data_IF_218164777813
#
_entry.id   IF_218164777813
#
_cell.length_a   1.000
_cell.length_b   1.000
_cell.length_c   1.000
_cell.angle_alpha   90.00
_cell.angle_beta   90.00
_cell.angle_gamma   90.00
#
_symmetry.space_group_name_H-M   'P 1'
#
loop_
_entity.id
_entity.type
_entity.pdbx_description
1 polymer ?
#
# COMPACT_ATOMS: atom_id res chain seq x y z
N UNK A 1 -28.54 33.62 -22.48
CA UNK A 1 -26.83 34.18 -22.59
C UNK A 1 -26.28 34.83 -20.68
N UNK A 2 -27.12 35.54 -20.41
CA UNK A 2 -26.75 35.75 -19.04
C UNK A 2 -26.79 34.62 -18.15
N UNK A 3 -28.08 33.90 -17.48
CA UNK A 3 -27.51 33.01 -17.05
C UNK A 3 -26.05 31.90 -17.86
N UNK A 4 -25.70 31.82 -19.16
CA UNK A 4 -24.29 30.62 -19.38
C UNK A 4 -23.52 31.53 -18.66
N UNK A 5 -23.69 32.69 -19.13
CA UNK A 5 -22.23 33.62 -18.28
C UNK A 5 -22.24 33.69 -16.80
N UNK A 6 -23.04 33.08 -15.99
CA UNK A 6 -23.35 33.45 -14.82
C UNK A 6 -22.89 31.77 -14.26
N UNK A 7 -22.65 30.56 -14.93
CA UNK A 7 -22.69 29.53 -14.88
C UNK A 7 -20.68 29.63 -14.61
N UNK A 8 -20.74 30.14 -16.09
CA UNK A 8 -19.41 30.30 -16.56
C UNK A 8 -18.29 31.06 -15.29
N UNK A 9 -18.98 31.94 -15.36
CA UNK A 9 -18.41 32.82 -13.69
C UNK A 9 -18.32 31.62 -12.49
N UNK A 10 -19.44 31.28 -11.59
CA UNK A 10 -19.23 29.95 -10.96
C UNK A 10 -18.09 29.16 -10.96
N UNK A 11 -18.08 28.60 -12.53
CA UNK A 11 -17.43 27.62 -12.58
C UNK A 11 -15.80 28.13 -12.23
N UNK A 12 -15.79 29.47 -12.73
CA UNK A 12 -14.43 29.72 -12.30
C UNK A 12 -14.05 30.40 -10.60
N UNK A 13 -15.09 30.49 -10.24
CA UNK A 13 -14.94 31.05 -8.83
C UNK A 13 -14.44 29.97 -7.92
N UNK A 14 -15.30 28.10 -8.67
CA UNK A 14 -15.24 27.46 -7.94
C UNK A 14 -13.36 26.71 -8.78
N UNK A 15 -12.93 27.61 -9.58
CA UNK A 15 -11.05 26.59 -10.10
C UNK A 15 -10.65 27.54 -8.47
N UNK A 16 -10.76 28.29 -8.12
CA UNK A 16 -10.11 28.90 -6.73
C UNK A 16 -10.34 28.22 -5.67
N UNK A 17 -11.08 27.34 -5.31
CA UNK A 17 -11.51 26.84 -4.17
C UNK A 17 -11.05 25.57 -4.11
N UNK A 18 -10.77 24.79 -3.25
CA UNK A 18 -10.29 23.59 -2.98
C UNK A 18 -11.33 22.54 -3.11
N UNK A 19 -11.10 21.56 -4.47
CA UNK A 19 -12.22 20.09 -4.63
C UNK A 19 -12.60 20.13 -3.45
N UNK A 20 -12.19 19.99 -1.74
CA UNK A 20 -12.68 19.20 -0.53
C UNK A 20 -13.74 20.27 0.25
N UNK A 21 -13.09 21.60 -0.46
CA UNK A 21 -14.05 22.87 -0.11
C UNK A 21 -15.69 22.74 -0.71
N UNK A 22 -15.51 22.77 -1.90
CA UNK A 22 -16.34 22.81 -3.13
C UNK A 22 -17.30 20.87 -2.78
N UNK A 23 -16.89 20.26 -2.15
CA UNK A 23 -17.47 18.70 -1.74
C UNK A 23 -18.31 18.86 -0.71
N UNK A 24 -17.76 19.59 0.43
CA UNK A 24 -17.95 19.29 1.33
C UNK A 24 -19.11 20.72 2.13
N UNK A 25 -18.56 21.23 1.33
CA UNK A 25 -18.86 23.10 1.61
C UNK A 25 -20.18 23.36 0.76
N UNK A 26 -20.16 23.72 -0.85
CA UNK A 26 -20.72 24.67 -1.77
C UNK A 26 -21.94 23.80 -2.07
N UNK A 27 -21.70 22.07 -1.66
CA UNK A 27 -22.73 21.31 -2.29
C UNK A 27 -23.86 21.52 -1.76
N UNK A 28 -23.49 21.48 -0.58
CA UNK A 28 -24.63 21.92 0.67
C UNK A 28 -25.29 23.22 0.82
N UNK A 29 -24.91 23.78 0.31
CA UNK A 29 -25.47 25.47 0.19
C UNK A 29 -27.12 25.39 -0.42
N UNK A 30 -27.16 24.97 -1.73
CA UNK A 30 -28.11 24.95 -2.61
C UNK A 30 -28.17 23.94 -3.51
N UNK A 31 -29.61 23.35 -3.69
CA UNK A 31 -29.70 22.48 -4.52
C UNK A 31 -29.17 22.77 -6.05
N UNK A 32 -29.03 23.81 -6.25
CA UNK A 32 -28.66 24.15 -8.08
C UNK A 32 -27.28 23.76 -7.88
N UNK A 33 -26.50 24.30 -6.40
CA UNK A 33 -24.87 24.11 -6.58
C UNK A 33 -24.84 22.32 -6.03
N UNK A 34 -25.69 21.98 -6.01
CA UNK A 34 -25.37 20.56 -5.48
C UNK A 34 -25.87 19.76 -7.01
N UNK A 35 -26.58 19.84 -7.99
CA UNK A 35 -26.53 19.32 -9.04
C UNK A 35 -25.53 19.75 -10.37
N UNK A 36 -24.82 20.83 -9.88
CA UNK A 36 -23.70 21.61 -11.27
C UNK A 36 -22.35 20.69 -9.96
N UNK A 37 -22.33 20.54 -8.94
CA UNK A 37 -21.03 19.74 -8.73
C UNK A 37 -21.16 18.33 -8.73
N UNK A 38 -22.37 17.49 -8.42
CA UNK A 38 -22.86 16.56 -8.93
C UNK A 38 -22.25 15.65 -10.24
N UNK A 39 -21.81 16.46 -11.51
CA UNK A 39 -21.78 16.73 -12.84
C UNK A 39 -19.90 16.27 -12.99
N UNK A 40 -19.90 14.83 -12.96
CA UNK A 40 -18.44 14.24 -13.02
C UNK A 40 -17.78 14.88 -14.14
N UNK A 41 -18.08 15.85 -15.34
CA UNK A 41 -17.30 16.07 -16.48
C UNK A 41 -16.97 17.39 -15.85
N UNK A 42 -17.45 17.81 -15.12
CA UNK A 42 -16.38 18.86 -14.36
C UNK A 42 -15.25 18.71 -13.76
N UNK A 43 -15.30 17.56 -13.17
CA UNK A 43 -14.06 17.00 -12.36
C UNK A 43 -12.99 16.23 -13.31
N UNK A 44 -13.39 15.70 -14.09
CA UNK A 44 -12.81 15.22 -15.26
C UNK A 44 -11.73 16.58 -15.90
N UNK A 45 -12.83 17.44 -16.50
CA UNK A 45 -12.08 18.65 -16.19
C UNK A 45 -10.94 19.37 -16.00
N UNK A 46 -11.19 19.07 -14.77
CA UNK A 46 -10.13 19.71 -13.38
C UNK A 46 -9.63 18.81 -13.73
N UNK A 47 -9.42 17.92 -13.36
CA UNK A 47 -7.95 16.44 -13.42
C UNK A 47 -7.27 16.94 -14.61
N UNK A 48 -8.04 16.97 -15.59
CA UNK A 48 -7.02 16.96 -17.00
C UNK A 48 -6.24 18.16 -17.24
N UNK A 49 -6.52 19.42 -16.25
CA UNK A 49 -5.76 21.19 -15.87
C UNK A 49 -4.70 20.67 -15.17
N UNK A 50 -4.98 19.66 -14.09
CA UNK A 50 -3.50 19.30 -12.77
C UNK A 50 -2.74 18.69 -13.29
N UNK A 51 -3.23 17.83 -14.20
CA UNK A 51 -1.93 17.11 -15.12
C UNK A 51 -2.24 17.02 -16.69
N UNK A 52 -1.82 18.04 -17.26
CA UNK A 52 -2.08 18.08 -18.88
C UNK A 52 -0.95 16.94 -19.55
N UNK A 53 -1.59 16.53 -20.41
CA UNK A 53 -1.28 15.59 -21.01
C UNK A 53 -0.96 14.11 -20.64
N UNK A 54 -1.88 13.61 -19.53
CA UNK A 54 -1.82 12.40 -18.96
C UNK A 54 -3.33 11.88 -18.79
N UNK A 55 -3.80 10.79 -19.42
CA UNK A 55 -4.27 10.21 -19.16
C UNK A 55 -4.84 9.81 -17.59
N UNK A 56 -5.82 10.01 -16.76
CA UNK A 56 -6.15 9.64 -15.59
C UNK A 56 -8.00 8.72 -15.60
N UNK A 57 -8.21 8.14 -14.85
CA UNK A 57 -6.82 7.05 -14.39
C UNK A 57 -6.17 6.47 -15.10
N UNK A 58 -5.03 5.31 -14.49
CA UNK A 58 -3.90 4.83 -15.84
C UNK A 58 -4.90 3.49 -16.21
N UNK A 59 -6.25 2.82 -15.24
CA UNK A 59 -7.08 2.07 -15.95
C UNK A 59 -8.57 2.73 -15.60
N UNK A 60 -9.73 2.47 -16.49
CA UNK A 60 -10.72 2.92 -16.56
C UNK A 60 -11.22 2.08 -15.19
N UNK A 61 -12.07 2.63 -14.36
CA UNK A 61 -12.91 1.86 -13.52
C UNK A 61 -14.45 0.90 -14.53
N UNK A 62 -14.56 -0.13 -13.61
CA UNK A 62 -15.39 -1.11 -14.42
C UNK A 62 -16.93 -0.73 -14.24
N UNK A 63 -17.16 -0.48 -13.09
CA UNK A 63 -18.89 0.30 -13.12
C UNK A 63 -18.34 2.12 -13.11
N UNK A 64 -19.16 3.02 -13.67
CA UNK A 64 -19.77 3.89 -13.58
C UNK A 64 -19.89 3.94 -12.06
N UNK A 65 -18.88 4.46 -11.64
CA UNK A 65 -19.43 5.16 -10.22
C UNK A 65 -19.23 6.79 -9.81
N UNK A 66 -20.59 7.21 -10.13
CA UNK A 66 -20.99 8.33 -10.22
C UNK A 66 -20.08 9.59 -9.45
N UNK A 67 -19.54 9.12 -7.64
CA UNK A 67 -18.76 9.31 -6.94
C UNK A 67 -17.23 9.64 -7.69
N UNK A 68 -16.63 8.20 -8.95
CA UNK A 68 -15.07 8.40 -8.84
C UNK A 68 -14.95 9.35 -9.21
N UNK A 69 -14.93 10.24 -9.86
CA UNK A 69 -14.45 11.29 -10.11
C UNK A 69 -14.08 12.50 -9.41
N UNK A 70 -15.46 12.83 -8.76
CA UNK A 70 -15.24 13.58 -7.61
C UNK A 70 -14.32 13.29 -6.46
N UNK A 71 -14.40 12.30 -5.58
CA UNK A 71 -13.49 11.70 -4.95
C UNK A 71 -11.71 11.67 -5.41
N UNK A 72 -11.95 11.03 -6.77
CA UNK A 72 -10.83 11.08 -7.20
C UNK A 72 -9.95 12.12 -7.35
N UNK A 73 -10.62 13.69 -7.88
CA UNK A 73 -9.99 15.14 -7.74
C UNK A 73 -10.01 15.37 -6.33
N UNK A 74 -10.72 15.22 -5.22
CA UNK A 74 -10.37 15.77 -4.25
C UNK A 74 -8.84 15.00 -3.69
N UNK A 75 -9.08 13.68 -3.95
CA UNK A 75 -7.95 13.11 -3.35
C UNK A 75 -6.43 13.19 -4.14
N UNK A 76 -6.47 13.81 -5.56
CA UNK A 76 -5.50 14.16 -6.08
C UNK A 76 -4.70 15.76 -5.88
N UNK A 77 -5.70 16.56 -5.18
CA UNK A 77 -5.37 17.82 -4.89
C UNK A 77 -4.96 17.40 -3.52
N UNK A 78 -5.67 17.03 -2.79
CA UNK A 78 -4.97 16.74 -1.11
C UNK A 78 -3.30 16.09 -0.86
N UNK A 79 -3.47 15.28 -2.15
CA UNK A 79 -1.72 14.10 -2.37
C UNK A 79 -0.93 15.29 -3.06
N UNK A 80 -1.36 16.11 -4.10
CA UNK A 80 -0.51 17.10 -4.44
C UNK A 80 -0.22 18.01 -3.61
N UNK A 81 -0.88 18.68 -2.44
CA UNK A 81 -0.72 19.89 -1.22
C UNK A 81 0.27 19.32 -0.62
N UNK A 82 -0.04 18.12 -0.14
CA UNK A 82 1.13 17.35 1.23
C UNK A 82 2.18 17.06 0.01
N UNK A 83 2.54 16.59 -0.80
CA UNK A 83 3.94 16.26 -1.22
C UNK A 83 4.52 17.66 -2.02
N UNK A 84 3.88 18.26 -3.03
CA UNK A 84 4.49 19.06 -3.38
C UNK A 84 5.06 20.44 -3.07
N UNK A 85 4.46 20.27 -1.27
CA UNK A 85 4.73 21.63 -0.41
C UNK A 85 5.36 21.22 0.35
N UNK A 86 6.89 21.87 0.46
CA UNK A 86 7.77 21.26 1.27
C UNK A 86 7.68 21.45 3.18
N UNK A 87 6.48 22.69 3.32
CA UNK A 87 6.21 22.82 4.82
C UNK A 87 4.37 21.62 5.42
N UNK A 88 4.32 21.08 4.61
CA UNK A 88 3.35 20.49 4.07
C UNK A 88 3.16 19.10 5.42
N UNK A 89 4.20 18.23 5.18
CA UNK A 89 4.73 17.00 5.89
C UNK A 89 5.32 17.60 7.11
N UNK A 90 5.26 16.85 8.61
CA UNK A 90 6.81 16.75 9.16
C UNK A 90 7.02 14.97 9.53
N UNK A 91 8.72 15.09 9.65
CA UNK A 91 9.22 14.32 9.25
C UNK A 91 9.47 13.57 10.79
N UNK A 92 9.44 12.72 11.52
CA UNK A 92 9.23 11.65 12.43
C UNK A 92 10.74 10.59 12.14
N UNK A 93 11.23 10.74 13.40
CA UNK A 93 12.41 9.96 12.68
C UNK A 93 12.72 9.10 13.81
N UNK A 94 12.57 8.01 13.96
CA UNK A 94 12.62 6.58 15.13
C UNK A 94 14.06 6.24 14.85
N UNK A 95 15.34 6.65 15.57
CA UNK A 95 16.54 6.28 16.14
C UNK A 95 16.58 5.01 16.63
N UNK A 96 17.53 4.35 16.11
CA UNK A 96 17.95 2.96 17.23
C UNK A 96 16.59 1.70 17.29
N UNK A 97 15.55 1.99 16.14
CA UNK A 97 14.70 1.48 16.36
C UNK A 97 14.95 -0.36 16.72
N UNK A 98 15.79 -0.82 16.03
CA UNK A 98 16.33 -2.14 15.83
C UNK A 98 17.72 -2.24 15.49
N UNK A 99 18.51 -3.27 15.94
CA UNK A 99 19.70 -3.49 15.53
C UNK A 99 20.42 -4.44 13.97
N UNK A 100 19.23 -3.97 13.16
CA UNK A 100 18.96 -4.90 12.10
C UNK A 100 17.94 -4.41 11.46
N UNK A 101 18.26 -4.79 9.65
CA UNK A 101 17.40 -4.52 8.86
C UNK A 101 15.88 -4.92 9.15
N UNK A 102 14.71 -3.66 8.93
CA UNK A 102 13.46 -3.80 9.04
C UNK A 102 12.85 -3.98 7.86
N UNK A 103 12.21 -5.24 7.61
CA UNK A 103 11.71 -5.80 6.58
C UNK A 103 10.48 -5.38 6.61
N UNK A 104 9.76 -6.17 8.34
CA UNK A 104 8.24 -5.83 8.37
C UNK A 104 8.09 -4.31 9.08
N UNK A 105 7.46 -3.75 8.10
CA UNK A 105 6.40 -2.53 8.94
C UNK A 105 5.27 -2.33 8.10
N UNK A 106 3.96 -1.88 9.90
CA UNK A 106 2.89 -1.98 9.78
C UNK A 106 2.29 -0.49 10.54
N UNK A 107 1.47 0.40 9.32
CA UNK A 107 0.73 1.48 10.11
C UNK A 107 -0.67 1.03 10.28
N UNK A 108 -0.66 1.15 11.73
CA UNK A 108 -2.21 0.79 12.32
C UNK A 108 -2.96 2.03 12.95
N UNK A 109 -4.24 1.83 12.84
CA UNK A 109 -5.02 3.20 14.20
C UNK A 109 -4.59 4.68 13.08
N UNK A 110 -4.89 5.15 11.70
CA UNK A 110 -4.92 5.57 11.23
C UNK A 110 -3.49 6.15 11.12
N UNK A 111 -2.62 5.98 11.38
CA UNK A 111 -1.06 5.82 11.50
C UNK A 111 -0.64 6.56 12.34
N UNK A 112 -1.12 6.44 13.83
CA UNK A 112 -0.83 6.69 14.96
C UNK A 112 -0.44 5.40 15.49
N UNK A 113 -0.08 3.94 15.04
CA UNK A 113 0.48 3.04 15.27
C UNK A 113 1.67 2.40 14.29
N UNK A 114 2.77 2.41 14.64
CA UNK A 114 3.79 1.82 13.70
C UNK A 114 4.13 0.95 14.53
N UNK A 115 4.09 -0.54 13.48
CA UNK A 115 4.74 -1.74 14.32
C UNK A 115 5.79 -2.21 13.32
N UNK A 116 6.94 -2.47 14.05
CA UNK A 116 7.96 -3.17 12.95
C UNK A 116 8.15 -4.33 13.46
N UNK A 117 9.13 -5.09 12.36
CA UNK A 117 9.81 -6.03 12.82
C UNK A 117 10.91 -6.28 11.98
N UNK A 118 12.15 -6.42 12.24
CA UNK A 118 13.56 -6.90 11.98
C UNK A 118 13.88 -8.40 12.58
N UNK A 119 15.41 -8.36 11.48
CA UNK A 119 16.18 -9.19 11.29
C UNK A 119 16.63 -9.52 13.01
N UNK A 120 16.62 -8.75 13.41
CA UNK A 120 17.02 -9.18 15.03
C UNK A 120 16.09 -9.77 15.71
N UNK A 121 14.87 -10.65 14.98
CA UNK A 121 14.12 -10.89 15.85
C UNK A 121 13.00 -10.38 17.04
N UNK A 122 13.38 -8.99 16.91
CA UNK A 122 12.52 -8.22 17.98
C UNK A 122 11.02 -7.73 17.00
N UNK A 123 10.19 -7.56 17.52
CA UNK A 123 8.89 -6.80 17.39
C UNK A 123 8.75 -5.61 18.05
N UNK A 124 8.95 -4.39 17.63
CA UNK A 124 8.81 -3.02 17.74
C UNK A 124 7.43 -2.24 17.75
N UNK A 125 6.23 -1.56 18.52
CA UNK A 125 5.39 -0.92 18.39
C UNK A 125 5.25 0.36 19.17
N UNK A 126 5.41 1.76 18.28
CA UNK A 126 5.68 3.07 18.87
C UNK A 126 3.73 3.46 18.45
N UNK A 127 4.01 3.76 19.71
CA UNK A 127 2.73 4.80 19.82
C UNK A 127 2.87 6.19 19.68
N UNK A 128 2.57 6.77 18.15
CA UNK A 128 3.43 8.49 17.66
C UNK A 128 2.19 9.28 18.55
N UNK A 129 3.10 10.00 18.97
CA UNK A 129 2.02 11.28 19.83
C UNK A 129 1.19 12.02 19.33
N UNK A 130 0.21 12.23 19.33
CA UNK A 130 -1.20 13.22 18.58
C UNK A 130 -1.11 14.38 18.80
N UNK A 131 -0.24 14.56 19.76
CA UNK A 131 0.03 16.35 20.84
C UNK A 131 1.31 15.89 20.95
N UNK A 132 1.61 17.76 21.06
CA UNK A 132 3.23 18.06 21.37
C UNK A 132 3.39 17.22 22.98
N UNK A 133 2.88 17.00 23.76
CA UNK A 133 2.37 17.18 25.18
C UNK A 133 2.38 15.35 25.56
N UNK A 134 2.23 14.52 24.30
CA UNK A 134 2.25 13.17 24.49
C UNK A 134 3.76 12.20 24.49
N UNK A 135 4.36 11.63 25.59
CA UNK A 135 5.17 11.01 24.94
C UNK A 135 4.85 9.77 24.73
N UNK A 136 5.77 9.47 23.44
CA UNK A 136 5.70 8.07 22.74
C UNK A 136 6.02 7.13 23.80
N UNK A 137 5.23 6.54 23.58
CA UNK A 137 4.66 4.81 24.14
C UNK A 137 5.25 3.94 23.16
N UNK A 138 6.93 3.11 23.53
CA UNK A 138 7.32 2.29 23.03
C UNK A 138 7.64 0.88 23.56
N UNK A 139 6.54 -0.48 23.12
CA UNK A 139 6.72 -1.52 23.30
C UNK A 139 7.84 -2.12 22.41
N UNK A 140 8.37 -3.13 23.67
CA UNK A 140 9.51 -3.89 22.83
C UNK A 140 9.33 -5.11 23.49
N UNK A 141 9.14 -6.34 22.03
CA UNK A 141 9.03 -7.52 22.60
C UNK A 141 10.41 -8.09 21.87
N UNK A 142 11.31 -8.30 22.77
CA UNK A 142 12.79 -9.31 22.36
C UNK A 142 12.42 -10.60 22.32
N UNK A 143 13.36 -11.17 21.20
CA UNK A 143 12.90 -12.52 20.75
C UNK A 143 11.29 -13.04 20.52
N UNK A 144 10.76 -12.29 19.90
CA UNK A 144 9.27 -12.23 19.31
C UNK A 144 9.70 -13.80 18.39
N UNK A 145 10.47 -13.35 17.81
CA UNK A 145 10.43 -14.82 17.05
C UNK A 145 11.91 -15.70 17.26
N UNK A 146 11.59 -16.93 16.46
CA UNK A 146 13.44 -18.08 16.87
C UNK A 146 13.93 -17.29 15.34
N UNK A 147 13.61 -16.37 14.31
CA UNK A 147 14.00 -16.20 13.18
C UNK A 147 13.66 -14.85 12.68
N UNK A 148 14.35 -14.38 11.77
CA UNK A 148 14.10 -13.48 11.32
C UNK A 148 12.73 -12.61 11.05
N UNK A 149 11.91 -11.79 11.40
CA UNK A 149 10.73 -11.04 10.43
C UNK A 149 10.74 -10.42 9.51
N UNK A 150 9.96 -11.32 8.92
CA UNK A 150 10.08 -10.63 7.55
C UNK A 150 9.16 -9.91 6.43
N UNK A 151 7.59 -10.06 7.31
CA UNK A 151 6.82 -8.96 6.92
C UNK A 151 5.61 -8.81 8.06
N UNK A 152 4.78 -8.18 7.69
CA UNK A 152 3.82 -7.82 8.59
C UNK A 152 2.20 -7.12 8.18
N UNK A 153 1.19 -7.84 8.97
CA UNK A 153 -0.03 -7.95 8.28
C UNK A 153 -0.77 -7.29 9.13
N UNK A 154 -1.97 -6.72 9.40
CA UNK A 154 -3.26 -6.84 10.51
C UNK A 154 -4.62 -7.28 10.16
N UNK A 155 -5.34 -7.88 10.76
CA UNK A 155 -6.50 -7.91 10.79
C UNK A 155 -7.51 -7.14 11.73
N UNK A 156 -8.22 -6.07 11.55
CA UNK A 156 -8.77 -5.49 12.96
C UNK A 156 -7.87 -4.79 13.74
N UNK A 157 -7.85 -5.30 15.18
CA UNK A 157 -6.60 -5.42 16.09
C UNK A 157 -5.47 -6.03 16.11
N UNK A 158 -5.73 -6.76 15.08
CA UNK A 158 -4.73 -7.98 15.64
C UNK A 158 -3.69 -8.09 14.48
N UNK A 159 -2.46 -8.28 15.01
CA UNK A 159 -1.15 -8.13 14.39
C UNK A 159 -0.42 -9.63 13.86
N UNK A 160 0.04 -9.50 12.25
CA UNK A 160 0.17 -11.11 12.21
C UNK A 160 1.68 -10.97 11.48
N UNK A 161 3.21 -11.83 12.15
CA UNK A 161 4.21 -11.72 12.31
C UNK A 161 4.42 -12.85 11.08
N UNK A 162 5.14 -12.80 10.36
CA UNK A 162 5.71 -13.95 9.65
C UNK A 162 7.14 -13.93 9.43
N UNK A 163 7.90 -14.95 10.11
CA UNK A 163 9.02 -15.52 10.01
C UNK A 163 10.13 -16.64 9.42
N UNK A 164 11.03 -16.59 9.41
CA UNK A 164 12.23 -17.30 8.86
C UNK A 164 12.05 -18.83 9.45
N UNK A 165 11.22 -18.62 11.08
CA UNK A 165 10.93 -19.70 11.82
C UNK A 165 10.01 -20.54 11.50
N UNK A 166 9.46 -20.72 10.08
CA UNK A 166 8.03 -20.99 9.65
C UNK A 166 6.80 -21.19 10.37
N UNK A 167 6.89 -19.80 11.43
CA UNK A 167 5.49 -19.70 11.84
C UNK A 167 5.70 -18.65 11.90
N UNK A 168 3.82 -18.26 12.35
CA UNK A 168 3.16 -17.00 11.77
C UNK A 168 2.72 -16.62 13.23
N UNK A 169 2.96 -15.30 14.22
CA UNK A 169 1.98 -15.02 15.23
C UNK A 169 1.49 -14.23 15.23
N UNK A 170 0.33 -14.34 16.12
CA UNK A 170 -0.73 -13.45 16.37
C UNK A 170 -0.59 -12.63 17.52
N UNK A 171 -0.42 -11.18 17.26
CA UNK A 171 -0.29 -10.32 18.29
C UNK A 171 -1.66 -8.94 18.62
N UNK A 172 -1.72 -9.17 19.74
CA UNK A 172 -3.48 -8.50 20.09
C UNK A 172 -2.47 -6.72 20.65
N UNK A 173 -3.05 -6.14 19.66
CA UNK A 173 -3.34 -4.28 19.86
C UNK A 173 -3.74 -3.93 20.86
N UNK A 174 -2.89 -3.27 22.19
CA UNK A 174 -3.75 -3.50 22.94
C UNK A 174 -3.31 -1.91 23.64
N UNK A 175 -3.99 -1.48 24.96
CA UNK A 175 -3.60 0.30 24.98
C UNK A 175 -2.25 0.13 25.66
N UNK A 176 -1.75 -1.04 26.88
CA UNK A 176 -0.47 -1.32 26.81
C UNK A 176 0.79 -1.61 25.44
N UNK A 177 0.43 -1.65 24.48
CA UNK A 177 1.18 -2.69 23.39
C UNK A 177 0.78 -4.01 23.02
N UNK A 178 1.92 -4.54 22.00
CA UNK A 178 1.73 -5.99 22.05
C UNK A 178 1.47 -7.00 22.83
N UNK A 179 0.10 -8.22 22.96
CA UNK A 179 0.19 -9.55 23.50
C UNK A 179 0.30 -10.28 22.59
N UNK A 180 1.23 -11.33 22.85
CA UNK A 180 0.85 -12.71 22.31
C UNK A 180 -0.20 -13.16 22.37
N UNK A 181 -1.18 -13.65 20.96
CA UNK A 181 -2.37 -14.24 21.27
C UNK A 181 -1.92 -15.85 21.00
N UNK A 182 -1.52 -15.96 19.57
CA UNK A 182 -1.69 -17.28 19.24
C UNK A 182 -0.49 -17.63 18.20
N UNK A 183 0.57 -18.45 18.28
CA UNK A 183 1.44 -19.36 17.53
C UNK A 183 0.66 -20.19 16.26
N UNK A 184 0.43 -19.60 15.43
CA UNK A 184 0.40 -20.68 13.70
C UNK A 184 1.67 -21.67 13.46
N UNK A 185 2.05 -22.64 13.37
CA UNK A 185 3.25 -23.52 13.53
C UNK A 185 2.84 -24.61 12.55
N UNK A 186 3.81 -25.79 11.95
CA UNK A 186 3.81 -26.86 11.20
C UNK A 186 2.97 -27.02 10.24
N UNK A 187 2.20 -25.85 9.42
CA UNK A 187 1.48 -25.90 8.41
C UNK A 187 2.53 -25.58 7.09
N UNK A 188 3.77 -25.47 6.95
CA UNK A 188 4.31 -25.18 5.68
C UNK A 188 5.94 -25.79 6.00
N UNK A 189 5.84 -26.72 5.09
CA UNK A 189 7.68 -26.92 5.11
C UNK A 189 8.14 -25.81 4.49
N UNK A 190 9.24 -24.66 5.28
CA UNK A 190 9.96 -23.81 4.85
C UNK A 190 9.58 -22.61 5.71
N UNK A 191 10.98 -21.61 5.44
CA UNK A 191 11.02 -20.18 5.82
C UNK A 191 9.51 -19.07 5.07
N UNK A 192 9.32 -18.12 5.85
CA UNK A 192 7.99 -17.72 5.25
C UNK A 192 8.83 -15.95 5.08
N UNK A 193 8.51 -15.81 4.37
CA UNK A 193 8.77 -14.39 3.46
C UNK A 193 7.76 -13.23 3.25
N UNK A 194 6.93 -13.53 3.50
CA UNK A 194 5.68 -12.34 3.30
C UNK A 194 4.04 -12.99 3.79
N UNK A 195 3.73 -12.14 4.07
CA UNK A 195 2.36 -12.09 4.38
C UNK A 195 1.35 -10.80 4.30
N UNK A 196 -0.11 -11.01 3.37
CA UNK A 196 -0.97 -10.27 3.66
C UNK A 196 -2.30 -11.05 3.95
N UNK A 197 -2.83 -9.71 4.51
CA UNK A 197 -4.18 -9.65 4.85
C UNK A 197 -5.03 -8.80 3.59
N UNK A 198 -6.83 -8.96 3.82
CA UNK A 198 -7.54 -7.89 3.16
C UNK A 198 -8.48 -7.39 4.27
N UNK A 199 -8.48 -6.04 4.16
CA UNK A 199 -9.64 -4.89 5.19
C UNK A 199 -10.88 -6.05 4.99
N UNK A 200 -11.78 -6.05 5.72
CA UNK A 200 -12.46 -6.48 6.56
C UNK A 200 -13.09 -8.06 6.26
N UNK A 201 -12.11 -8.76 5.86
CA UNK A 201 -12.08 -9.93 5.42
C UNK A 201 -11.48 -11.04 6.55
N UNK A 202 -11.75 -11.93 7.38
CA UNK A 202 -10.92 -12.68 8.31
C UNK A 202 -10.08 -13.64 7.75
N UNK A 203 -9.05 -13.23 6.44
CA UNK A 203 -8.42 -14.36 6.21
C UNK A 203 -7.03 -14.40 5.57
N UNK A 204 -5.55 -14.31 6.14
CA UNK A 204 -4.19 -13.88 5.82
C UNK A 204 -3.94 -14.99 5.04
N UNK A 205 -2.80 -14.75 4.24
CA UNK A 205 -2.22 -15.25 3.15
C UNK A 205 -0.50 -15.28 3.57
N UNK A 206 0.10 -16.09 3.73
CA UNK A 206 1.56 -16.24 3.60
C UNK A 206 2.10 -17.17 2.84
N UNK A 207 3.79 -16.75 2.20
CA UNK A 207 3.97 -17.05 1.10
C UNK A 207 5.62 -17.55 1.65
N UNK A 208 6.04 -18.37 1.26
CA UNK A 208 7.10 -19.08 1.83
C UNK A 208 8.29 -19.69 0.51
N UNK A 209 9.53 -19.60 1.34
CA UNK A 209 11.00 -19.88 0.39
C UNK A 209 10.54 -20.98 -0.59
N UNK A 210 10.00 -21.91 0.43
CA UNK A 210 9.80 -23.44 -0.09
C UNK A 210 8.99 -23.56 -1.36
N UNK A 211 8.27 -22.12 -2.00
CA UNK A 211 7.45 -22.03 -3.00
C UNK A 211 5.85 -22.11 -2.71
N UNK A 212 5.37 -22.44 -1.70
CA UNK A 212 3.90 -22.66 -1.38
C UNK A 212 3.29 -21.50 -0.67
N UNK A 213 2.10 -21.50 -0.97
CA UNK A 213 1.65 -19.98 -0.53
C UNK A 213 0.69 -21.27 0.52
N UNK A 214 -0.01 -20.14 1.36
CA UNK A 214 -1.04 -21.20 2.14
C UNK A 214 -2.01 -19.77 2.73
N UNK A 215 -3.17 -20.12 2.99
CA UNK A 215 -4.20 -19.35 3.35
C UNK A 215 -4.64 -19.65 4.74
N UNK A 216 -5.17 -18.53 6.01
CA UNK A 216 -5.77 -19.25 7.17
C UNK A 216 -7.15 -18.31 7.61
N UNK A 217 -7.76 -18.87 8.43
CA UNK A 217 -9.12 -18.34 8.44
C UNK A 217 -8.99 -17.68 10.20
N UNK A 218 -8.91 -17.12 10.35
CA UNK A 218 -8.67 -16.23 11.90
C UNK A 218 -9.23 -16.67 13.04
N UNK A 219 -10.35 -17.12 12.54
CA UNK A 219 -11.69 -17.32 13.33
C UNK A 219 -11.51 -18.99 13.79
N UNK A 220 -11.05 -19.55 12.85
CA UNK A 220 -10.60 -21.39 13.80
C UNK A 220 -9.51 -21.38 13.99
N UNK A 221 -9.51 -22.08 14.98
CA UNK A 221 -8.60 -22.27 16.07
C UNK A 221 -7.21 -22.79 15.41
N UNK A 222 -7.32 -23.51 14.69
CA UNK A 222 -6.11 -24.27 13.63
C UNK A 222 -6.74 -25.09 12.85
N UNK A 223 -6.52 -24.54 11.09
CA UNK A 223 -5.93 -24.96 10.41
C UNK A 223 -6.09 -24.16 8.79
N UNK A 224 -5.15 -23.90 8.52
CA UNK A 224 -4.67 -24.17 6.58
C UNK A 224 -6.19 -24.15 6.16
N UNK A 225 -7.10 -23.14 5.33
CA UNK A 225 -8.24 -23.33 4.42
C UNK A 225 -7.47 -23.84 3.30
N UNK A 226 -6.37 -23.66 2.65
CA UNK A 226 -5.91 -23.91 1.19
C UNK A 226 -4.24 -24.15 1.44
N UNK A 227 -3.83 -24.51 0.70
CA UNK A 227 -2.38 -24.52 -0.08
C UNK A 227 -2.36 -25.04 -0.97
N UNK A 228 -1.03 -24.12 -1.75
CA UNK A 228 -0.84 -24.65 -3.38
C UNK A 228 0.69 -24.22 -3.44
N UNK A 229 0.91 -24.45 -4.26
CA UNK A 229 2.63 -24.11 -4.88
C UNK A 229 2.24 -23.90 -6.38
N UNK A 230 2.33 -22.37 -6.72
CA UNK A 230 1.91 -21.87 -7.49
C UNK A 230 3.25 -21.69 -8.61
N UNK A 231 4.31 -22.04 -7.76
CA UNK A 231 5.71 -21.15 -8.21
C UNK A 231 6.80 -22.32 -8.80
N UNK A 232 8.17 -22.21 -9.39
CA UNK A 232 8.92 -22.79 -9.15
C UNK A 232 9.99 -22.04 -8.17
N UNK A 233 9.97 -21.25 -7.76
CA UNK A 233 11.49 -20.58 -6.70
C UNK A 233 10.05 -19.93 -6.04
N UNK A 234 10.78 -19.43 -4.54
CA UNK A 234 10.63 -18.60 -3.76
C UNK A 234 9.33 -17.73 -3.70
N UNK A 235 8.36 -17.73 -3.04
CA UNK A 235 7.30 -16.99 -3.25
C UNK A 235 7.75 -15.30 -2.14
N UNK A 236 7.82 -14.40 -3.08
CA UNK A 236 8.45 -13.15 -3.09
C UNK A 236 7.50 -11.92 -2.04
N UNK A 237 6.47 -11.47 -2.80
CA UNK A 237 5.31 -10.72 -2.32
C UNK A 237 4.26 -11.71 -2.16
N UNK A 238 3.22 -11.01 -1.69
CA UNK A 238 1.41 -11.32 -2.21
C UNK A 238 0.51 -9.79 -2.01
N UNK A 239 -0.29 -10.05 -2.86
CA UNK A 239 -1.49 -9.32 -2.60
C UNK A 239 -2.98 -9.78 -2.80
N UNK A 240 -3.72 -9.46 -1.85
CA UNK A 240 -5.13 -9.85 -1.72
C UNK A 240 -6.00 -8.67 -2.25
N UNK A 241 -7.18 -9.40 -2.51
CA UNK A 241 -8.41 -8.67 -2.84
C UNK A 241 -9.47 -9.56 -1.72
N UNK A 242 -10.62 -9.33 -2.42
CA UNK A 242 -11.96 -10.32 -1.54
C UNK A 242 -12.23 -12.16 -2.53
N UNK A 243 -11.14 -11.69 -3.86
CA UNK A 243 -12.27 -12.52 -4.59
C UNK A 243 -10.78 -13.37 -5.35
N UNK A 244 -9.16 -13.04 -5.28
CA UNK A 244 -8.06 -13.05 -5.42
C UNK A 244 -6.89 -13.33 -4.85
N UNK A 245 -5.87 -13.75 -4.58
CA UNK A 245 -4.93 -13.83 -4.06
C UNK A 245 -3.83 -13.93 -5.13
N UNK A 246 -3.15 -13.16 -5.14
CA UNK A 246 -1.52 -12.74 -6.35
C UNK A 246 -0.55 -12.56 -5.28
N UNK A 247 0.45 -13.79 -6.11
CA UNK A 247 1.58 -14.41 -5.27
C UNK A 247 2.70 -14.06 -6.70
N UNK A 248 3.83 -13.01 -5.90
CA UNK A 248 4.82 -12.71 -7.10
C UNK A 248 6.25 -13.53 -6.73
N UNK A 249 7.12 -13.74 -7.82
CA UNK A 249 7.99 -14.83 -7.18
C UNK A 249 9.10 -14.96 -7.74
N UNK A 250 10.62 -14.95 -7.80
CA UNK A 250 11.62 -14.68 -8.19
C UNK A 250 11.86 -15.59 -9.36
N UNK A 251 10.70 -16.68 -9.61
CA UNK A 251 10.87 -17.49 -11.24
C UNK A 251 10.41 -16.42 -12.26
N UNK A 252 10.23 -15.12 -12.01
CA UNK A 252 9.74 -14.37 -13.22
C UNK A 252 8.22 -13.91 -13.02
N UNK A 253 7.17 -15.09 -12.19
CA UNK A 253 5.83 -14.77 -12.63
C UNK A 253 5.17 -14.02 -11.42
N UNK A 254 4.00 -13.68 -11.89
CA UNK A 254 2.46 -13.67 -10.64
C UNK A 254 1.61 -15.11 -10.57
N UNK A 255 1.23 -15.89 -9.66
CA UNK A 255 0.30 -16.39 -9.87
C UNK A 255 -1.22 -15.51 -9.35
N UNK A 256 -2.19 -16.00 -9.96
CA UNK A 256 -3.36 -15.44 -9.78
C UNK A 256 -4.09 -16.66 -9.03
N UNK A 257 -4.53 -16.37 -8.19
CA UNK A 257 -5.21 -17.68 -7.34
C UNK A 257 -6.77 -17.38 -6.93
N UNK A 258 -7.76 -18.17 -7.55
CA UNK A 258 -9.29 -17.36 -6.87
C UNK A 258 -9.71 -18.29 -6.03
N UNK A 259 -10.13 -17.19 -4.18
CA UNK A 259 -9.89 -17.39 -3.48
C UNK A 259 -11.94 -18.47 -3.53
N UNK A 260 -12.71 -17.87 -4.32
CA UNK A 260 -13.89 -18.60 -4.43
C UNK A 260 -13.80 -20.35 -4.99
N UNK A 261 -13.03 -20.21 -6.31
CA UNK A 261 -12.99 -21.50 -6.82
C UNK A 261 -12.16 -22.41 -6.02
N UNK A 262 -11.19 -21.88 -5.49
CA UNK A 262 -10.13 -22.56 -4.78
C UNK A 262 -8.54 -22.91 -5.44
N UNK A 263 -8.28 -22.70 -6.41
CA UNK A 263 -7.44 -22.88 -7.93
C UNK A 263 -6.73 -22.00 -8.41
N UNK A 264 -5.49 -22.22 -8.91
CA UNK A 264 -4.70 -21.20 -9.44
C UNK A 264 -5.60 -21.18 -10.88
N UNK A 265 -5.57 -19.71 -11.19
CA UNK A 265 -6.27 -19.64 -12.93
C UNK A 265 -5.38 -18.96 -13.74
N UNK A 266 -4.57 -18.58 -14.02
CA UNK A 266 -3.84 -18.15 -14.33
C UNK A 266 -2.57 -17.64 -13.43
N UNK A 267 -1.00 -17.63 -14.59
CA UNK A 267 0.17 -17.82 -14.31
C UNK A 267 1.00 -16.74 -15.19
N UNK A 268 1.07 -15.54 -14.96
CA UNK A 268 0.97 -14.23 -16.02
C UNK A 268 3.00 -13.54 -15.75
N UNK A 269 3.62 -14.38 -16.52
CA UNK A 269 5.28 -13.55 -17.08
C UNK A 269 4.84 -12.02 -17.13
N UNK A 270 5.88 -11.20 -16.17
CA UNK A 270 5.73 -9.85 -15.53
C UNK A 270 7.24 -9.97 -16.61
N UNK A 271 8.21 -10.16 -16.63
CA UNK A 271 9.47 -9.98 -17.44
C UNK A 271 10.42 -11.22 -17.60
N UNK A 272 10.98 -11.53 -18.78
CA UNK A 272 11.96 -12.67 -18.99
C UNK A 272 13.70 -12.36 -18.24
N UNK A 273 13.75 -10.92 -18.03
CA UNK A 273 15.31 -10.38 -17.39
C UNK A 273 14.99 -10.48 -16.27
N UNK A 274 14.17 -10.08 -15.37
CA UNK A 274 13.78 -9.69 -14.09
C UNK A 274 12.80 -10.10 -13.64
N UNK A 275 12.83 -9.95 -11.80
CA UNK A 275 11.69 -10.82 -11.68
C UNK A 275 10.81 -9.61 -10.45
N UNK A 276 9.97 -10.38 -10.25
CA UNK A 276 8.63 -9.23 -9.48
C UNK A 276 9.23 -9.28 -8.33
N UNK A 277 9.60 -7.95 -7.48
CA UNK A 277 9.85 -7.64 -5.86
C UNK A 277 8.82 -6.84 -4.98
N UNK A 278 8.03 -6.77 -5.98
CA UNK A 278 6.71 -5.57 -4.72
C UNK A 278 5.14 -5.81 -6.05
N UNK A 279 4.55 -5.82 -5.08
CA UNK A 279 3.03 -6.28 -5.43
C UNK A 279 2.06 -5.61 -4.72
N UNK A 280 1.00 -5.10 -5.44
CA UNK A 280 -0.06 -4.02 -5.04
C UNK A 280 -1.14 -4.53 -5.32
N UNK A 281 -2.13 -4.81 -5.01
CA UNK A 281 -3.39 -4.34 -5.67
C UNK A 281 -4.40 -3.49 -5.04
N UNK A 282 -5.27 -2.87 -5.83
CA UNK A 282 -6.08 -2.07 -6.02
C UNK A 282 -7.38 -2.27 -6.68
N UNK A 283 -8.81 -2.25 -6.58
CA UNK A 283 -9.95 -3.23 -6.75
C UNK A 283 -9.96 -4.08 -7.88
N UNK A 284 -9.37 -2.58 -9.16
CA UNK A 284 -9.12 -2.47 -10.72
C UNK A 284 -7.90 -2.36 -11.47
N UNK A 285 -7.07 -2.42 -10.24
CA UNK A 285 -5.79 -2.24 -11.01
C UNK A 285 -4.80 -2.99 -9.97
N UNK A 286 -3.67 -3.90 -10.67
CA UNK A 286 -2.33 -4.36 -9.97
C UNK A 286 -1.00 -3.77 -10.43
N UNK A 287 -0.38 -3.18 -9.58
CA UNK A 287 1.09 -2.88 -9.57
C UNK A 287 2.03 -3.56 -9.16
N UNK A 288 2.83 -4.21 -10.12
CA UNK A 288 4.32 -4.98 -9.87
C UNK A 288 5.42 -4.39 -10.04
N UNK A 289 6.37 -4.13 -9.09
CA UNK A 289 7.40 -3.73 -8.99
C UNK A 289 8.68 -4.74 -9.46
N UNK A 290 9.49 -4.42 -10.45
CA UNK A 290 10.04 -5.50 -10.47
C UNK A 290 12.00 -5.01 -10.29
N UNK A 291 12.81 -5.97 -10.14
CA UNK A 291 14.49 -6.25 -9.61
C UNK A 291 14.91 -5.20 -10.95
N UNK A 292 14.08 -4.49 -12.11
CA UNK A 292 15.08 -3.70 -13.28
C UNK A 292 14.52 -2.52 -12.66
N UNK A 293 13.48 -1.60 -11.76
CA UNK A 293 13.43 -0.60 -11.63
C UNK A 293 12.27 -0.26 -12.73
N UNK A 294 11.32 -1.22 -12.70
CA UNK A 294 10.17 -0.90 -13.99
C UNK A 294 8.93 -1.53 -12.96
N UNK A 295 8.45 -1.04 -13.80
CA UNK A 295 6.70 -0.58 -12.73
C UNK A 295 5.97 -1.62 -13.90
N UNK A 296 5.27 -2.66 -13.53
CA UNK A 296 4.18 -3.00 -14.59
C UNK A 296 2.73 -3.20 -13.94
N UNK A 297 1.93 -2.10 -14.42
CA UNK A 297 0.26 -2.72 -14.37
C UNK A 297 -0.01 -3.68 -15.42
N UNK A 298 -1.01 -4.64 -14.26
CA UNK A 298 -1.71 -5.75 -14.61
C UNK A 298 -3.52 -5.40 -14.57
N UNK A 299 -3.98 -5.50 -15.34
CA UNK A 299 -5.34 -5.23 -15.36
C UNK A 299 -6.72 -6.67 -15.12
N UNK A 300 -7.28 -6.29 -13.96
CA UNK A 300 -7.79 -7.60 -13.66
C UNK A 300 -9.25 -8.15 -14.61
N UNK A 301 -9.60 -6.94 -15.12
CA UNK A 301 -10.89 -7.22 -16.11
C UNK A 301 -10.04 -7.94 -17.34
N UNK A 302 -9.26 -7.74 -18.23
CA UNK A 302 -8.29 -8.40 -19.08
C UNK A 302 -7.46 -9.92 -18.75
N UNK A 303 -8.14 -10.43 -17.74
CA UNK A 303 -6.93 -11.74 -17.43
C UNK A 303 -6.18 -11.20 -16.65
N UNK A 304 -5.82 -10.53 -16.20
CA UNK A 304 -4.48 -9.96 -15.54
C UNK A 304 -3.78 -9.77 -16.09
N UNK A 305 -3.53 -9.94 -17.54
CA UNK A 305 -2.62 -9.48 -18.85
C UNK A 305 -2.16 -7.87 -17.79
N UNK A 306 -0.70 -7.57 -18.89
CA UNK A 306 0.61 -7.07 -18.75
C UNK A 306 -0.25 -5.62 -19.59
N UNK A 307 -0.80 -5.05 -19.31
CA UNK A 307 -1.32 -3.89 -20.05
C UNK A 307 -0.63 -2.06 -20.54
N UNK A 308 0.35 -2.38 -18.99
CA UNK A 308 1.51 -1.21 -19.23
C UNK A 308 2.64 -1.29 -18.52
N UNK A 309 3.68 -0.67 -19.00
CA UNK A 309 4.67 -1.02 -18.37
C UNK A 309 6.08 0.42 -18.28
N UNK A 310 6.21 0.70 -17.56
CA UNK A 310 6.80 2.14 -16.99
C UNK A 310 8.49 2.07 -16.64
N UNK A 311 9.04 2.35 -17.21
CA UNK A 311 10.84 2.87 -16.24
C UNK A 311 10.26 3.70 -15.37
N UNK A 312 11.00 3.28 -13.98
CA UNK A 312 10.56 4.23 -13.14
C UNK A 312 12.23 5.19 -13.59
N UNK A 313 12.55 5.95 -12.70
CA UNK A 313 13.79 6.79 -12.42
C UNK A 313 14.51 5.97 -11.38
N UNK A 314 13.80 5.28 -10.79
CA UNK A 314 15.01 4.23 -10.04
C UNK A 314 15.88 3.35 -10.44
N UNK A 315 17.53 3.60 -9.67
CA UNK A 315 18.52 3.25 -10.03
C UNK A 315 18.68 1.43 -9.79
N UNK A 316 17.70 1.15 -9.18
CA UNK A 316 17.69 -0.88 -8.55
C UNK A 316 16.23 -1.09 -8.41
N UNK A 317 15.94 -1.96 -8.11
CA UNK A 317 14.54 -2.48 -7.94
C UNK A 317 13.48 -2.03 -7.09
N UNK A 318 12.60 -2.27 -7.70
CA UNK A 318 11.64 -1.55 -6.57
C UNK A 318 11.03 -2.75 -5.60
N UNK A 319 11.00 -2.62 -4.52
CA UNK A 319 10.98 -3.39 -3.71
C UNK A 319 9.81 -3.17 -2.53
N UNK A 320 8.94 -1.68 -3.01
CA UNK A 320 8.04 -1.87 -2.06
C UNK A 320 6.76 -0.71 -3.00
N UNK A 321 5.64 -1.32 -3.07
CA UNK A 321 4.65 -0.26 -3.35
C UNK A 321 3.26 -0.10 -2.87
N UNK A 322 2.90 1.05 -2.74
CA UNK A 322 1.79 1.83 -1.86
C UNK A 322 0.99 2.80 -2.72
N UNK A 323 -0.46 1.79 -2.67
CA UNK A 323 -1.43 3.02 -3.59
C UNK A 323 -2.19 3.40 -2.65
N UNK A 324 -2.73 4.70 -2.76
CA UNK A 324 -4.03 5.72 -2.52
C UNK A 324 -4.93 6.45 -3.47
N UNK A 325 -6.10 6.80 -2.92
CA UNK A 325 -6.67 7.35 -4.52
C UNK A 325 -6.18 8.36 -5.31
N UNK A 326 -4.72 8.79 -4.76
CA UNK A 326 -4.36 10.29 -5.72
C UNK A 326 -3.01 10.06 -5.51
N UNK A 327 -2.00 8.71 -4.89
CA UNK A 327 -0.80 8.81 -5.36
C UNK A 327 -0.38 7.34 -5.01
N UNK A 328 0.39 7.32 -5.72
CA UNK A 328 1.28 5.84 -6.77
C UNK A 328 2.77 5.60 -5.26
N UNK A 329 3.05 5.13 -4.63
CA UNK A 329 4.22 5.59 -3.81
C UNK A 329 5.27 4.17 -4.74
N UNK A 330 6.46 4.33 -4.49
CA UNK A 330 7.46 3.04 -4.38
C UNK A 330 8.78 3.09 -4.31
N UNK A 331 9.26 2.68 -3.36
CA UNK A 331 10.24 2.21 -2.66
C UNK A 331 11.35 1.27 -3.40
N UNK A 332 12.69 1.29 -3.25
CA UNK A 332 13.79 0.89 -4.01
C UNK A 332 14.77 0.79 -3.09
N UNK A 333 16.02 -0.13 -3.24
CA UNK A 333 17.17 -0.41 -2.53
C UNK A 333 18.05 0.71 -3.14
N UNK A 334 17.70 1.82 -3.61
CA UNK A 334 18.80 3.23 -4.33
C UNK A 334 17.96 4.14 -3.54
N UNK A 335 17.96 3.66 -2.08
CA UNK A 335 17.63 4.78 -0.89
C UNK A 335 16.35 5.75 -1.15
N UNK A 336 15.76 5.86 -2.00
CA UNK A 336 14.83 6.50 -2.61
C UNK A 336 13.42 6.18 -2.45
N UNK A 337 12.59 6.63 -1.84
CA UNK A 337 11.09 6.82 -1.79
C UNK A 337 10.44 7.44 -2.87
N UNK A 338 9.81 7.43 -4.19
CA UNK A 338 9.10 7.80 -5.14
C UNK A 338 7.51 8.01 -4.63
N UNK A 339 7.15 9.54 -4.85
CA UNK A 339 5.54 9.76 -4.86
C UNK A 339 5.12 10.23 -5.89
N UNK A 340 4.29 9.53 -6.71
CA UNK A 340 3.53 9.84 -7.90
C UNK A 340 2.57 10.01 -7.98
N UNK A 341 1.60 11.24 -9.18
CA UNK A 341 -0.08 10.88 -9.36
C UNK A 341 -0.08 9.64 -10.15
N UNK A 342 -1.06 9.00 -9.68
CA UNK A 342 -1.42 7.56 -10.28
C UNK A 342 -2.34 8.03 -12.09
N UNK A 343 -1.38 8.50 -12.48
CA UNK A 343 -1.46 8.60 -14.16
C UNK A 343 -0.50 7.95 -14.92
N UNK A 344 -1.26 8.10 -16.49
CA UNK A 344 -0.50 7.30 -17.33
C UNK A 344 0.63 8.30 -18.00
N UNK A 345 1.36 8.69 -18.44
CA UNK A 345 2.67 8.05 -17.05
C UNK A 345 2.50 8.64 -16.03
N UNK A 346 2.96 7.90 -14.80
CA UNK A 346 2.99 7.81 -13.70
C UNK A 346 4.17 9.42 -13.81
N UNK A 347 3.02 10.53 -13.04
CA UNK A 347 4.43 11.82 -12.65
C UNK A 347 4.86 11.95 -11.74
N UNK A 348 5.78 12.53 -11.31
CA UNK A 348 6.77 12.95 -9.88
C UNK A 348 6.00 13.44 -9.40
N UNK A 349 5.82 13.55 -8.02
CA UNK A 349 5.22 14.69 -7.44
C UNK A 349 6.69 14.84 -6.01
N UNK A 350 7.37 14.53 -6.17
CA UNK A 350 8.35 14.44 -4.73
C UNK A 350 9.29 12.67 -4.61
N UNK A 351 10.44 13.07 -4.35
CA UNK A 351 11.13 12.30 -3.88
C UNK A 351 12.01 12.30 -2.45
N UNK A 352 11.65 11.46 -2.18
CA UNK A 352 12.10 11.31 -0.44
C UNK A 352 13.44 10.10 -0.25
N UNK A 353 14.71 10.77 0.09
CA UNK A 353 15.75 9.74 0.37
C UNK A 353 16.12 9.74 1.86
N UNK A 354 16.16 8.14 2.28
CA UNK A 354 16.50 7.74 3.25
C UNK A 354 17.90 7.81 4.11
N UNK A 355 17.38 8.52 4.93
CA UNK A 355 18.68 8.79 5.57
C UNK A 355 19.52 7.41 6.49
N UNK A 356 18.82 5.98 6.25
CA UNK A 356 19.28 5.35 7.06
C UNK A 356 19.73 4.01 5.48
N UNK A 357 20.36 4.51 4.73
CA UNK A 357 20.52 3.25 3.44
C UNK A 357 19.09 3.13 2.68
N UNK A 358 19.24 1.18 2.29
CA UNK A 358 18.61 0.75 1.87
C UNK A 358 17.01 0.24 2.24
N UNK A 359 15.96 0.60 1.46
CA UNK A 359 14.77 0.66 2.23
C UNK A 359 14.65 -0.61 2.40
N UNK A 360 13.68 -1.03 3.21
CA UNK A 360 13.20 -2.33 3.10
C UNK A 360 12.23 -2.57 3.78
N UNK A 361 11.31 -1.77 4.18
CA UNK A 361 10.32 -2.05 4.35
C UNK A 361 9.27 -0.45 4.07
N UNK A 362 8.36 -0.27 3.51
CA UNK A 362 7.35 0.70 3.69
C UNK A 362 6.13 0.63 3.61
N UNK A 363 5.00 0.98 4.32
CA UNK A 363 3.88 1.50 4.46
C UNK A 363 2.97 2.45 4.55
N UNK A 364 1.75 2.64 4.18
CA UNK A 364 0.88 3.50 3.74
C UNK A 364 -0.48 3.73 4.37
N UNK A 365 -1.20 4.44 5.53
CA UNK A 365 -2.15 4.56 5.77
C UNK A 365 -2.51 5.73 5.96
N UNK A 366 -3.57 6.37 5.96
CA UNK A 366 -4.46 7.73 6.12
C UNK A 366 -3.05 8.83 5.86
N UNK A 367 -2.90 8.87 4.71
CA UNK A 367 -1.60 9.81 4.50
C UNK A 367 -0.64 10.27 5.04
N UNK A 368 -0.12 8.98 6.21
CA UNK A 368 1.01 8.60 7.05
C UNK A 368 1.63 7.81 6.02
N UNK A 369 3.09 7.67 5.28
CA UNK A 369 3.81 7.29 5.06
C UNK A 369 5.18 6.98 5.68
N UNK A 370 5.17 5.33 6.35
CA UNK A 370 6.13 5.30 6.82
C UNK A 370 7.63 4.14 5.66
N UNK A 371 8.46 4.38 6.35
CA UNK A 371 9.15 3.63 5.41
C UNK A 371 10.27 3.63 6.14
N UNK A 372 11.25 1.93 6.07
CA UNK A 372 12.26 1.52 7.22
C UNK A 372 13.37 1.10 6.62
N UNK A 373 14.53 1.34 7.14
CA UNK A 373 15.71 0.82 6.64
C UNK A 373 16.84 0.10 7.22
N UNK A 374 17.74 -0.26 7.52
CA UNK A 374 18.98 -0.90 8.11
C UNK A 374 18.90 -0.53 9.77
N UNK A 375 19.09 0.64 9.92
CA UNK A 375 18.84 1.00 11.56
C UNK A 375 17.89 1.72 12.00
N UNK A 376 16.55 2.42 11.26
CA UNK A 376 15.96 3.70 11.59
C UNK A 376 14.41 3.57 10.64
N UNK A 377 13.72 4.23 11.16
CA UNK A 377 12.08 4.12 10.23
C UNK A 377 12.06 5.95 10.34
N UNK A 378 11.94 5.92 9.05
CA UNK A 378 11.41 7.64 8.92
C UNK A 378 9.99 7.54 8.37
N UNK A 379 9.07 8.47 9.43
CA UNK A 379 7.21 8.75 9.35
C UNK A 379 7.13 9.90 8.53
N UNK A 380 6.80 10.00 8.10
CA UNK A 380 5.81 11.35 7.04
C UNK A 380 4.21 11.35 7.81
N UNK A 381 3.69 12.65 8.03
CA UNK A 381 2.72 12.98 8.41
C UNK A 381 2.40 14.05 8.01
N UNK A 382 0.78 14.31 7.68
CA UNK A 382 0.82 15.41 7.74
C UNK A 382 0.36 16.27 9.04
N UNK A 383 1.03 17.80 8.77
CA UNK A 383 1.12 18.81 9.75
C UNK A 383 -0.28 19.09 10.35
#
# INVERSE_FOLDING_TARGET
TISLLLFQIFLHICSFLDASTLVRGLSLVCKQFHEILNDGSLWKVRISHMYPHTDFPILPPADDDELFWKLSCVALEKQASLWRKDDSMEKVSLYNAQYSTIDGLLLMQDGNVCISGARDRTLVCWKLPTKDNEKENVTRINNAHNGWIWDLTSIDDTVYSCSWDQTVKAWGLTDCGLVHIRTYEKFVPGSLLCITSYLNLPLFATGSFCRTVSVFDTRLNSNLIAKYVPHRRAVIKLAMNSEFILSASEDGTVSIWDQRAGKIMKNVTISQESFPQSICMQRDIVYVGDNGAKLHILDPKQDFEVVKCFSTKHKKGINGIRVAPGCLITSSTDETVRISSPTDPPQLLDTLESSYGEIAGIDYSNNVLAYSGTDGIEIWRPK
#
